data_IF_614399545848
#
_entry.id   IF_614399545848
#
_cell.length_a   1.000
_cell.length_b   1.000
_cell.length_c   1.000
_cell.angle_alpha   90.00
_cell.angle_beta   90.00
_cell.angle_gamma   90.00
#
_symmetry.space_group_name_H-M   'P 1'
#
loop_
_entity.id
_entity.type
_entity.pdbx_description
1 polymer ?
#
# COMPACT_ATOMS: atom_id res chain seq x y z
N UNK A 1 -18.23 -25.95 8.02
CA UNK A 1 -17.85 -25.20 6.54
C UNK A 1 -16.39 -24.95 6.79
N UNK A 2 -15.88 -25.28 5.54
CA UNK A 2 -14.40 -24.71 5.76
C UNK A 2 -14.03 -23.52 5.64
N UNK A 3 -13.83 -22.73 6.33
CA UNK A 3 -12.85 -21.31 5.93
C UNK A 3 -12.40 -21.07 4.58
N UNK A 4 -12.87 -21.27 3.39
CA UNK A 4 -11.81 -21.19 2.12
C UNK A 4 -10.96 -19.58 2.82
N UNK A 5 -10.02 -20.09 2.46
CA UNK A 5 -8.35 -19.53 2.90
C UNK A 5 -8.41 -18.43 1.53
N UNK A 6 -8.10 -17.42 1.83
CA UNK A 6 -8.06 -16.19 1.12
C UNK A 6 -6.72 -16.50 -0.01
N UNK A 7 -6.68 -16.94 -1.55
CA UNK A 7 -5.89 -16.91 -2.16
C UNK A 7 -4.85 -16.09 -2.21
N UNK A 8 -4.93 -15.10 -2.33
CA UNK A 8 -4.42 -13.94 -2.16
C UNK A 8 -4.59 -12.70 -1.45
N UNK A 9 -3.74 -12.20 -0.72
CA UNK A 9 -3.72 -11.02 0.28
C UNK A 9 -3.41 -9.82 -0.46
N UNK A 10 -3.57 -8.76 0.41
CA UNK A 10 -3.08 -7.50 -0.24
C UNK A 10 -2.10 -6.53 -0.62
N UNK A 11 -1.17 -7.88 0.84
CA UNK A 11 0.12 -7.57 1.02
C UNK A 11 1.22 -7.84 0.07
N UNK A 12 0.65 -8.99 -0.69
CA UNK A 12 1.12 -9.52 -2.34
C UNK A 12 1.15 -8.68 -3.53
N UNK A 13 -0.15 -7.77 -3.79
CA UNK A 13 0.10 -6.88 -4.68
C UNK A 13 0.57 -5.83 -4.25
N UNK A 14 0.53 -5.01 -3.32
CA UNK A 14 1.29 -4.21 -2.79
C UNK A 14 2.57 -3.91 -3.40
N UNK A 15 2.82 -2.73 -3.62
CA UNK A 15 4.01 -2.03 -4.51
C UNK A 15 4.67 -0.80 -3.48
N UNK A 16 5.41 -0.84 -3.42
CA UNK A 16 6.45 0.51 -2.53
C UNK A 16 6.61 1.17 -3.23
N UNK A 17 6.13 2.67 -2.50
CA UNK A 17 6.12 3.87 -3.33
C UNK A 17 8.04 4.72 -2.95
N UNK A 18 8.88 3.93 -2.48
CA UNK A 18 10.01 3.94 -1.98
C UNK A 18 10.99 4.29 -3.54
N UNK A 19 11.55 5.03 -3.39
CA UNK A 19 12.70 5.13 -4.58
C UNK A 19 13.94 3.89 -4.52
N UNK A 20 14.18 3.62 -3.24
CA UNK A 20 15.44 2.65 -3.31
C UNK A 20 15.01 2.45 -1.69
N UNK A 21 15.95 1.08 -1.23
CA UNK A 21 16.33 0.48 -0.14
C UNK A 21 17.16 0.30 -0.07
N UNK A 22 18.40 0.39 1.22
CA UNK A 22 19.38 0.03 1.99
C UNK A 22 19.20 -1.67 1.91
N UNK A 23 20.16 -2.04 1.47
CA UNK A 23 19.94 -3.79 1.16
C UNK A 23 21.29 -4.20 1.96
N UNK A 24 21.53 -5.33 2.80
CA UNK A 24 23.07 -5.73 3.64
C UNK A 24 23.32 -7.22 2.64
N UNK A 25 24.16 -7.20 1.99
CA UNK A 25 24.40 -8.54 1.34
C UNK A 25 25.39 -9.35 2.29
N UNK A 26 25.39 -11.12 1.71
CA UNK A 26 26.09 -11.70 3.01
C UNK A 26 27.58 -11.13 3.01
N UNK A 27 28.14 -10.48 2.24
CA UNK A 27 29.26 -10.04 1.86
C UNK A 27 29.34 -8.60 3.17
N UNK A 28 28.62 -8.72 3.96
CA UNK A 28 28.55 -7.36 5.25
C UNK A 28 28.48 -5.94 3.91
N UNK A 29 28.89 -5.57 2.57
CA UNK A 29 27.74 -4.65 2.17
C UNK A 29 27.26 -4.20 2.28
N UNK A 30 26.51 -2.35 2.01
CA UNK A 30 25.46 -1.90 2.09
C UNK A 30 25.04 -1.44 0.30
N UNK A 31 24.21 -2.08 0.08
CA UNK A 31 24.26 -1.40 -1.61
C UNK A 31 22.56 -0.96 -1.62
N UNK A 32 21.77 0.21 -2.05
CA UNK A 32 21.08 0.67 -2.70
C UNK A 32 20.29 0.07 -3.77
N UNK A 33 19.47 -0.56 -3.48
CA UNK A 33 18.82 -1.26 -4.71
C UNK A 33 16.82 -0.70 -4.65
N UNK A 34 16.72 -0.69 -5.90
CA UNK A 34 14.94 0.28 -6.20
C UNK A 34 14.20 -1.41 -5.23
N UNK A 35 13.07 -0.99 -4.66
CA UNK A 35 12.37 -2.29 -4.06
C UNK A 35 11.84 -3.01 -4.78
N UNK A 36 11.94 -4.25 -4.60
CA UNK A 36 11.35 -5.36 -5.67
C UNK A 36 9.85 -5.04 -5.62
N UNK A 37 9.75 -5.33 -6.69
CA UNK A 37 8.29 -5.74 -7.43
C UNK A 37 7.57 -6.81 -7.01
N UNK A 38 6.60 -7.00 -6.67
CA UNK A 38 5.38 -8.05 -5.93
C UNK A 38 5.77 -9.41 -6.93
N UNK A 39 6.09 -10.63 -6.12
CA UNK A 39 6.40 -11.46 -6.91
C UNK A 39 4.74 -11.72 -7.70
N UNK A 40 4.85 -12.67 -8.87
CA UNK A 40 3.40 -12.85 -9.64
C UNK A 40 2.33 -13.92 -8.53
N UNK A 41 1.46 -13.65 -8.53
CA UNK A 41 0.48 -13.93 -7.66
C UNK A 41 -0.01 -15.65 -7.70
N UNK A 42 -0.25 -15.91 -9.42
CA UNK A 42 -0.59 -16.96 -10.16
C UNK A 42 -1.95 -16.74 -10.65
N UNK A 43 -2.49 -15.70 -10.43
CA UNK A 43 -3.46 -14.86 -11.11
C UNK A 43 -3.56 -13.72 -11.49
N UNK A 44 -3.01 -13.34 -12.86
CA UNK A 44 -2.88 -12.52 -13.24
C UNK A 44 -4.10 -11.48 -13.47
N UNK A 45 -5.49 -11.68 -12.88
CA UNK A 45 -6.08 -9.93 -12.74
C UNK A 45 -5.61 -9.52 -11.66
N UNK A 46 -5.49 -10.76 -10.71
CA UNK A 46 -4.77 -10.03 -9.10
C UNK A 46 -3.70 -9.30 -9.45
N UNK A 47 -2.35 -9.50 -10.02
CA UNK A 47 -1.54 -8.86 -10.32
C UNK A 47 -1.66 -7.56 -11.71
N UNK A 48 -2.71 -7.72 -12.20
CA UNK A 48 -3.25 -6.12 -13.25
C UNK A 48 -3.94 -5.78 -11.83
N UNK A 49 -4.96 -5.80 -11.19
CA UNK A 49 -5.36 -4.63 -9.75
C UNK A 49 -4.19 -4.71 -9.01
N UNK A 50 -2.75 -4.92 -8.98
CA UNK A 50 -2.18 -5.03 -7.96
C UNK A 50 -1.31 -3.25 -8.38
N UNK A 51 -1.22 -3.35 -9.88
CA UNK A 51 -0.64 -2.53 -10.69
C UNK A 51 -1.18 -1.58 -10.86
N UNK A 52 -2.88 -1.48 -11.14
CA UNK A 52 -3.53 -0.47 -11.17
C UNK A 52 -3.64 0.46 -9.56
N UNK A 53 -3.65 -0.11 -8.63
CA UNK A 53 -3.53 0.25 -7.18
C UNK A 53 -2.48 0.86 -6.92
N UNK A 54 -1.51 0.74 -7.65
CA UNK A 54 -0.26 1.22 -7.51
C UNK A 54 0.01 2.61 -8.16
N UNK A 55 -1.26 2.78 -8.90
CA UNK A 55 -1.06 3.99 -9.83
C UNK A 55 -1.34 5.41 -8.67
N UNK A 56 -1.17 6.44 -9.00
CA UNK A 56 -1.74 7.60 -8.76
C UNK A 56 -2.45 8.66 -9.02
N UNK A 57 -3.72 9.13 -8.27
CA UNK A 57 -4.07 8.79 -7.17
C UNK A 57 -4.46 7.38 -6.93
N UNK A 58 -5.16 6.76 -5.36
CA UNK A 58 -5.26 5.31 -5.54
C UNK A 58 -7.02 5.41 -5.64
N UNK A 59 -7.12 5.08 -6.97
CA UNK A 59 -8.65 4.85 -7.87
C UNK A 59 -9.89 4.48 -6.55
N UNK A 60 -10.92 4.93 -7.25
CA UNK A 60 -12.22 4.52 -6.25
C UNK A 60 -12.28 3.01 -7.27
N UNK A 61 -13.78 2.79 -6.40
CA UNK A 61 -14.36 1.82 -6.97
C UNK A 61 -14.76 1.71 -8.34
N UNK A 62 -15.49 2.80 -8.80
CA UNK A 62 -15.65 3.32 -10.31
C UNK A 62 -14.15 3.09 -11.28
N UNK A 63 -13.21 3.46 -10.75
CA UNK A 63 -12.28 3.88 -11.42
C UNK A 63 -11.65 2.21 -11.91
N UNK A 64 -11.43 2.10 -10.75
CA UNK A 64 -10.82 0.71 -11.44
C UNK A 64 -11.99 -0.72 -11.96
N UNK A 65 -13.18 -0.51 -12.01
CA UNK A 65 -14.30 -0.97 -12.55
C UNK A 65 -13.90 -0.88 -14.51
N UNK A 66 -13.98 0.77 -14.21
CA UNK A 66 -13.49 1.05 -15.61
C UNK A 66 -12.47 0.70 -16.45
N UNK A 67 -11.01 0.63 -15.32
CA UNK A 67 -9.66 0.53 -15.72
C UNK A 67 -9.52 -1.37 -15.79
N UNK A 68 -10.13 -1.87 -14.97
CA UNK A 68 -10.13 -3.52 -15.22
C UNK A 68 -10.75 -3.43 -16.66
N UNK A 69 -11.19 -2.91 -17.12
CA UNK A 69 -12.64 -3.47 -18.21
C UNK A 69 -14.06 -4.52 -18.02
N UNK A 70 -14.20 -4.50 -16.38
CA UNK A 70 -15.11 -5.39 -16.12
C UNK A 70 -16.32 -4.20 -15.52
N UNK A 71 -17.65 -5.60 -15.64
CA UNK A 71 -18.62 -5.01 -15.06
C UNK A 71 -17.96 -4.83 -13.63
N UNK A 72 -19.34 -4.08 -12.36
CA UNK A 72 -19.19 -3.90 -11.13
C UNK A 72 -19.38 -5.22 -10.24
N UNK A 73 -20.41 -6.01 -10.79
CA UNK A 73 -20.68 -7.84 -10.38
C UNK A 73 -19.72 -8.77 -10.73
N UNK A 74 -19.02 -8.52 -11.92
CA UNK A 74 -17.73 -9.15 -11.86
C UNK A 74 -16.90 -8.93 -11.32
N UNK A 75 -16.15 -7.53 -11.08
CA UNK A 75 -15.26 -6.96 -10.03
C UNK A 75 -15.50 -7.49 -8.27
N UNK A 76 -16.81 -7.73 -8.43
CA UNK A 76 -16.63 -7.79 -6.74
C UNK A 76 -16.70 -9.36 -6.45
N UNK A 77 -17.13 -10.12 -7.89
CA UNK A 77 -17.22 -11.79 -7.28
C UNK A 77 -15.79 -11.97 -7.37
N UNK A 78 -15.07 -11.61 -8.28
CA UNK A 78 -13.47 -12.11 -8.49
C UNK A 78 -13.12 -11.52 -7.09
N UNK A 79 -12.92 -10.04 -7.06
CA UNK A 79 -11.98 -9.64 -5.90
C UNK A 79 -12.43 -10.66 -4.01
N UNK A 80 -14.06 -10.62 -4.10
CA UNK A 80 -14.02 -11.58 -3.10
C UNK A 80 -13.54 -12.96 -3.57
N UNK A 81 -13.35 -13.48 -4.53
CA UNK A 81 -13.33 -14.69 -4.37
C UNK A 81 -11.84 -15.14 -4.36
N UNK A 82 -11.02 -13.93 -4.72
CA UNK A 82 -9.62 -14.23 -4.63
C UNK A 82 -9.12 -13.77 -3.08
N UNK A 83 -9.55 -13.23 -2.71
CA UNK A 83 -9.10 -12.09 -1.26
C UNK A 83 -10.02 -12.48 -0.11
N UNK A 84 -11.04 -12.67 0.18
CA UNK A 84 -11.86 -12.84 1.10
C UNK A 84 -12.60 -11.58 1.72
N UNK A 85 -12.38 -10.31 0.02
CA UNK A 85 -13.00 -8.97 0.80
C UNK A 85 -13.65 -7.90 -0.01
N UNK A 86 -14.48 -7.33 0.41
CA UNK A 86 -15.29 -6.39 -0.58
C UNK A 86 -13.73 -5.41 -1.26
N UNK A 87 -14.29 -5.09 -2.56
CA UNK A 87 -13.50 -4.31 -3.47
C UNK A 87 -13.46 -2.78 -2.66
N UNK A 88 -14.03 -2.10 -2.02
CA UNK A 88 -13.99 -1.46 -1.25
C UNK A 88 -12.75 -1.55 0.15
N UNK A 89 -13.06 -2.91 0.86
CA UNK A 89 -11.92 -3.20 1.88
C UNK A 89 -10.77 -3.62 1.39
N UNK A 90 -10.70 -3.54 0.02
CA UNK A 90 -9.23 -4.12 -0.60
C UNK A 90 -8.71 -2.53 -1.08
N UNK A 91 -9.71 -1.43 -1.08
CA UNK A 91 -8.67 -0.51 -1.57
C UNK A 91 -8.36 -0.17 0.03
N UNK A 92 -8.83 0.16 0.86
CA UNK A 92 -8.92 0.74 2.08
C UNK A 92 -7.64 -0.16 2.80
N UNK A 93 -7.73 -1.16 2.24
CA UNK A 93 -6.10 -1.89 2.65
C UNK A 93 -5.09 -1.27 1.98
N UNK A 94 -5.14 -1.32 0.90
CA UNK A 94 -4.44 -0.69 0.15
C UNK A 94 -3.47 0.49 0.78
N UNK A 95 -4.66 1.66 0.59
CA UNK A 95 -4.13 2.89 1.15
C UNK A 95 -3.47 2.89 2.30
N UNK A 96 -3.88 1.85 3.18
CA UNK A 96 -3.39 1.71 4.75
C UNK A 96 -1.87 1.04 4.49
N UNK A 97 -1.85 0.57 3.80
CA UNK A 97 -0.39 -0.61 3.64
C UNK A 97 0.48 0.75 3.17
N UNK A 98 -0.08 2.02 2.34
CA UNK A 98 0.59 2.86 2.16
C UNK A 98 1.13 3.88 2.88
N UNK A 99 -0.01 4.12 3.42
CA UNK A 99 0.67 5.12 4.96
C UNK A 99 1.41 4.54 6.00
N UNK A 100 1.30 3.13 6.14
CA UNK A 100 2.09 2.39 6.92
C UNK A 100 3.54 2.63 6.74
N UNK A 101 3.72 2.62 5.18
CA UNK A 101 5.26 2.38 4.81
C UNK A 101 5.78 4.02 4.66
N UNK A 102 4.87 4.87 4.34
CA UNK A 102 5.20 6.11 4.31
C UNK A 102 5.65 6.77 5.86
N UNK A 103 4.63 6.05 7.09
CA UNK A 103 5.26 6.66 8.52
C UNK A 103 6.96 5.65 8.91
N UNK A 104 6.99 4.48 8.37
CA UNK A 104 7.95 4.10 9.09
C UNK A 104 9.15 4.39 8.03
N UNK A 105 8.78 4.90 6.24
CA UNK A 105 10.57 4.72 6.19
C UNK A 105 10.41 6.66 5.85
N UNK A 106 9.89 7.28 5.85
CA UNK A 106 9.73 8.55 5.63
C UNK A 106 9.68 9.75 6.90
N UNK A 107 9.95 11.04 6.39
CA UNK A 107 10.03 12.31 7.88
C UNK A 107 8.30 13.04 7.09
N UNK A 108 7.74 12.78 6.32
CA UNK A 108 6.32 13.34 5.60
C UNK A 108 5.54 13.63 7.25
N UNK A 109 5.14 14.40 6.88
CA UNK A 109 4.01 15.44 8.22
C UNK A 109 2.87 13.76 7.80
N UNK A 110 2.12 14.06 9.00
CA UNK A 110 0.67 13.18 9.13
C UNK A 110 -0.35 13.54 7.96
N UNK A 111 -0.24 14.77 8.16
CA UNK A 111 -1.12 14.96 6.76
C UNK A 111 -1.17 14.93 5.53
N UNK A 112 0.36 15.42 5.01
CA UNK A 112 0.80 14.94 4.20
C UNK A 112 0.54 12.82 3.59
N UNK A 113 0.70 12.35 4.44
CA UNK A 113 0.93 11.04 4.43
C UNK A 113 -0.39 10.72 4.08
N UNK A 114 -1.74 11.17 5.11
CA UNK A 114 -2.89 11.10 4.47
C UNK A 114 -3.50 11.08 3.40
N UNK A 115 -3.43 12.51 2.76
CA UNK A 115 -3.47 12.94 1.23
C UNK A 115 -2.61 11.92 0.52
N UNK A 116 -1.57 11.55 0.12
CA UNK A 116 -0.82 10.40 0.10
C UNK A 116 -1.88 8.77 -0.04
N UNK A 117 -2.37 8.85 0.73
CA UNK A 117 -3.05 7.54 0.87
C UNK A 117 -4.42 7.73 0.21
N UNK A 118 -4.76 8.84 0.43
CA UNK A 118 -6.12 9.30 -0.60
C UNK A 118 -7.02 9.71 0.51
N UNK A 119 -7.03 9.64 2.00
CA UNK A 119 -7.72 10.57 3.06
C UNK A 119 -7.47 12.20 3.66
N UNK A 120 -8.08 12.21 4.24
CA UNK A 120 -8.34 13.88 4.98
C UNK A 120 -7.54 13.05 6.25
N UNK A 121 -6.58 13.57 7.11
CA UNK A 121 -6.12 13.63 8.33
C UNK A 121 -6.68 12.98 9.79
N UNK A 122 -7.92 12.92 9.72
CA UNK A 122 -8.71 12.70 10.87
C UNK A 122 -9.19 11.26 10.34
N UNK A 123 -9.49 11.11 8.84
CA UNK A 123 -10.19 9.52 8.68
C UNK A 123 -9.18 8.72 8.72
N UNK A 124 -8.12 9.43 7.52
CA UNK A 124 -6.85 7.80 7.96
C UNK A 124 -6.72 7.88 9.39
N UNK A 125 -6.24 8.98 10.28
CA UNK A 125 -5.94 8.68 11.63
C UNK A 125 -6.83 7.42 12.24
N UNK A 126 -8.27 7.52 12.24
CA UNK A 126 -9.37 6.99 12.91
C UNK A 126 -9.05 5.14 12.15
N UNK A 127 -8.84 5.36 10.24
CA UNK A 127 -8.95 3.80 9.97
C UNK A 127 -7.44 3.48 10.03
N UNK A 128 -6.59 3.95 10.60
CA UNK A 128 -5.17 3.12 10.70
C UNK A 128 -5.45 2.92 12.25
N UNK A 129 -5.85 3.85 13.07
CA UNK A 129 -6.30 3.51 14.60
C UNK A 129 -7.12 2.40 14.38
N UNK A 130 -8.49 1.70 13.70
CA UNK A 130 -9.07 1.09 14.21
C UNK A 130 -8.41 -0.48 13.35
N UNK A 131 -7.07 -0.69 11.84
CA UNK A 131 -6.80 -1.71 11.51
C UNK A 131 -5.73 -2.13 12.42
N UNK A 132 -4.65 -1.22 12.84
CA UNK A 132 -3.49 -1.30 13.54
C UNK A 132 -3.24 -1.46 14.90
N UNK A 133 -4.29 -1.00 15.90
CA UNK A 133 -4.87 -1.51 17.09
C UNK A 133 -3.71 0.30 17.88
N UNK A 134 -2.87 1.55 17.03
CA UNK A 134 -2.39 2.07 17.71
C UNK A 134 -2.67 3.29 16.51
N UNK A 135 -2.33 4.34 17.29
CA UNK A 135 -2.44 5.96 16.51
C UNK A 135 -1.43 5.39 15.52
N UNK A 136 -1.38 6.83 13.98
CA UNK A 136 -0.14 6.78 13.18
C UNK A 136 1.31 6.96 13.97
N UNK A 137 0.99 8.12 14.82
CA UNK A 137 1.84 9.09 15.69
C UNK A 137 2.80 7.87 16.54
N UNK A 138 1.87 6.83 17.21
CA UNK A 138 2.49 5.91 18.16
C UNK A 138 3.16 4.73 17.09
N UNK A 139 2.73 4.89 15.91
CA UNK A 139 3.22 3.54 15.11
C UNK A 139 4.68 3.84 14.63
N UNK A 140 4.72 5.34 14.49
CA UNK A 140 5.77 5.74 13.76
C UNK A 140 6.84 5.79 15.19
N UNK A 141 6.93 6.08 16.25
CA UNK A 141 7.54 6.27 17.32
C UNK A 141 7.69 4.61 17.67
N UNK A 142 7.36 3.77 17.70
CA UNK A 142 7.75 2.22 18.03
C UNK A 142 8.25 1.93 16.50
N UNK A 143 7.65 1.87 14.99
CA UNK A 143 8.10 1.26 14.07
C UNK A 143 9.39 2.23 13.51
N UNK A 144 9.22 2.72 12.97
CA UNK A 144 10.08 3.73 12.49
C UNK A 144 11.60 3.67 12.73
N UNK A 145 12.73 3.10 11.76
CA UNK A 145 14.23 3.00 12.52
C UNK A 145 14.60 4.55 12.58
N UNK A 146 15.78 4.25 13.57
CA UNK A 146 15.85 5.40 13.86
C UNK A 146 16.73 6.44 13.03
N UNK A 147 17.67 5.15 12.19
CA UNK A 147 18.60 5.69 10.85
C UNK A 147 17.39 5.23 9.48
N UNK A 148 16.30 5.54 9.58
CA UNK A 148 15.70 5.47 8.60
C UNK A 148 16.05 5.98 7.31
N UNK A 149 16.79 7.45 7.04
CA UNK A 149 16.99 7.83 6.05
C UNK A 149 18.00 7.27 5.65
N UNK A 150 19.10 6.73 6.11
CA UNK A 150 19.90 5.60 6.17
C UNK A 150 20.12 4.42 4.98
N UNK A 151 18.53 3.96 5.30
CA UNK A 151 17.86 2.61 5.11
C UNK A 151 16.86 2.92 4.06
N UNK A 152 16.30 4.02 3.50
CA UNK A 152 15.03 4.29 2.62
C UNK A 152 15.42 5.65 2.29
N UNK A 153 15.06 5.55 0.57
CA UNK A 153 14.92 6.95 0.11
C UNK A 153 13.57 6.89 -0.88
N UNK A 154 13.40 8.04 -1.09
CA UNK A 154 11.76 8.07 -1.23
C UNK A 154 12.26 9.72 -2.21
N UNK A 155 11.11 9.91 -3.25
CA UNK A 155 11.15 11.05 -4.12
C UNK A 155 9.94 12.00 -3.43
N UNK A 156 10.44 13.15 -2.72
CA UNK A 156 9.50 13.83 -2.51
C UNK A 156 8.58 14.67 -3.43
N UNK A 157 9.02 15.45 -4.93
CA UNK A 157 7.86 15.55 -5.61
C UNK A 157 7.22 14.69 -5.95
N UNK A 158 7.22 13.63 -6.28
CA UNK A 158 6.26 12.52 -6.54
C UNK A 158 5.63 12.43 -5.82
N UNK A 159 5.54 12.56 -4.59
CA UNK A 159 4.95 12.26 -3.61
C UNK A 159 3.83 12.99 -3.54
N UNK A 160 4.02 14.10 -3.25
CA UNK A 160 3.65 15.78 -3.71
C UNK A 160 2.68 15.58 -4.71
N UNK A 161 2.57 14.96 -5.57
CA UNK A 161 2.07 14.91 -6.55
C UNK A 161 0.45 13.93 -6.30
N UNK A 162 1.12 13.20 -5.24
CA UNK A 162 0.21 11.83 -5.20
C UNK A 162 -1.05 12.75 -4.22
N UNK A 163 -0.60 14.05 -3.25
CA UNK A 163 -1.55 14.75 -2.39
C UNK A 163 -2.57 15.60 -3.14
N UNK A 164 -2.57 15.57 -4.66
CA UNK A 164 -3.07 16.53 -4.86
C UNK A 164 -4.55 15.44 -5.87
#
# INVERSE_FOLDING_TARGET
MKEEKAKVSVEQIYRSRLTEKCVTYDDGWMHWEAPREPEPTGYPEMDALGKLLATTPVPSVQAVTVAMGMPASILRAFVQGYTGMTVTKLIVRYRLLLGEELLRCTDLDLTSIARCAGYQREVFSRKFSAHYGQSPRDYRYFKQPNRFRELYRWDNQKLKKMER
#
